data_IF_235373642507
#
_entry.id   IF_235373642507
#
_cell.length_a   1.000
_cell.length_b   1.000
_cell.length_c   1.000
_cell.angle_alpha   90.00
_cell.angle_beta   90.00
_cell.angle_gamma   90.00
#
_symmetry.space_group_name_H-M   'P 1'
#
loop_
_entity.id
_entity.type
_entity.pdbx_description
1 polymer ?
#
# COMPACT_ATOMS: atom_id res chain seq x y z
N UNK A 1 -30.83 -40.38 71.36
CA UNK A 1 -30.49 -39.15 70.53
C UNK A 1 -29.59 -38.80 69.73
N UNK A 2 -29.92 -38.64 68.41
CA UNK A 2 -28.80 -39.09 67.49
C UNK A 2 -29.33 -37.70 66.21
N UNK A 3 -28.46 -37.07 66.47
CA UNK A 3 -28.20 -35.58 65.61
C UNK A 3 -27.70 -35.82 64.65
N UNK A 4 -28.48 -35.71 63.41
CA UNK A 4 -27.99 -36.10 61.91
C UNK A 4 -27.70 -35.03 61.23
N UNK A 5 -26.18 -34.39 61.58
CA UNK A 5 -25.94 -33.32 60.66
C UNK A 5 -25.82 -33.67 58.88
N UNK A 6 -26.92 -32.87 58.06
CA UNK A 6 -27.13 -33.02 57.00
C UNK A 6 -25.60 -31.64 56.36
N UNK A 7 -24.82 -32.51 55.27
CA UNK A 7 -23.76 -31.52 54.84
C UNK A 7 -24.65 -30.90 53.29
N UNK A 8 -24.80 -29.75 53.42
CA UNK A 8 -25.38 -29.11 52.25
C UNK A 8 -23.86 -28.94 51.32
N UNK A 9 -23.65 -29.68 50.13
CA UNK A 9 -22.10 -29.65 49.02
C UNK A 9 -22.85 -28.32 48.19
N UNK A 10 -22.47 -26.98 48.53
CA UNK A 10 -22.82 -25.52 47.63
C UNK A 10 -21.84 -26.14 46.29
N UNK A 11 -22.35 -26.79 45.05
CA UNK A 11 -21.69 -26.77 43.79
C UNK A 11 -21.52 -25.19 43.14
N UNK A 12 -20.80 -25.00 43.30
CA UNK A 12 -20.68 -23.68 42.56
C UNK A 12 -19.74 -24.01 40.82
N UNK A 13 -20.83 -23.49 40.09
CA UNK A 13 -21.16 -23.51 38.64
C UNK A 13 -20.16 -22.39 38.30
N UNK A 14 -18.80 -22.63 37.93
CA UNK A 14 -17.69 -21.97 37.50
C UNK A 14 -18.34 -21.38 35.71
N UNK A 15 -19.23 -20.26 35.60
CA UNK A 15 -19.61 -19.83 34.39
C UNK A 15 -18.80 -19.94 33.63
N UNK A 16 -17.85 -20.02 32.89
CA UNK A 16 -16.68 -19.22 31.89
C UNK A 16 -17.37 -18.24 30.72
N UNK A 17 -17.36 -17.13 30.88
CA UNK A 17 -18.41 -16.15 29.44
C UNK A 17 -16.66 -16.38 28.70
N UNK A 18 -17.04 -17.07 27.51
CA UNK A 18 -15.89 -17.32 26.09
C UNK A 18 -16.16 -16.10 25.56
N UNK A 19 -15.58 -15.01 25.38
CA UNK A 19 -15.99 -13.79 24.45
C UNK A 19 -15.75 -14.19 23.41
N UNK A 20 -16.50 -13.54 22.38
CA UNK A 20 -16.19 -14.02 20.96
C UNK A 20 -15.01 -12.93 20.88
N UNK A 21 -14.35 -13.85 20.15
CA UNK A 21 -12.67 -13.53 19.38
C UNK A 21 -13.45 -12.69 18.19
N UNK A 22 -13.91 -11.41 18.21
CA UNK A 22 -14.42 -11.13 16.58
C UNK A 22 -12.80 -11.04 15.83
N UNK A 23 -12.65 -12.25 14.84
CA UNK A 23 -12.05 -12.15 13.48
C UNK A 23 -12.14 -10.90 12.74
N UNK A 24 -11.76 -10.09 12.81
CA UNK A 24 -11.69 -8.60 12.17
C UNK A 24 -10.84 -9.41 10.84
N UNK A 25 -11.77 -9.73 9.78
CA UNK A 25 -11.32 -10.14 8.29
C UNK A 25 -10.45 -8.93 8.12
N UNK A 26 -9.19 -9.15 8.10
CA UNK A 26 -7.92 -7.98 7.16
C UNK A 26 -8.69 -8.14 6.21
N UNK A 27 -9.27 -7.23 5.47
CA UNK A 27 -9.57 -6.02 4.50
C UNK A 27 -7.81 -6.03 3.51
N UNK A 28 -7.82 -6.80 2.74
CA UNK A 28 -6.79 -6.32 1.99
C UNK A 28 -7.11 -4.50 1.36
N UNK A 29 -5.75 -4.20 1.32
CA UNK A 29 -6.03 -2.97 1.21
C UNK A 29 -6.18 -2.84 -0.39
N UNK A 30 -7.16 -1.82 -0.60
CA UNK A 30 -7.58 -1.26 -2.23
C UNK A 30 -6.32 -0.48 -2.69
N UNK A 31 -5.48 -0.45 -4.31
CA UNK A 31 -5.22 0.13 -4.97
C UNK A 31 -6.10 1.02 -5.68
N UNK A 32 -6.39 2.53 -5.65
CA UNK A 32 -7.05 2.82 -6.44
C UNK A 32 -5.83 3.88 -7.52
N UNK A 33 -5.86 3.21 -8.75
CA UNK A 33 -5.17 3.76 -9.50
C UNK A 33 -5.49 4.54 -10.56
N UNK A 34 -5.18 5.83 -10.74
CA UNK A 34 -5.58 6.70 -12.31
C UNK A 34 -4.36 7.21 -13.06
N UNK A 35 -4.65 6.78 -14.06
CA UNK A 35 -3.56 6.29 -15.36
C UNK A 35 -4.45 7.06 -16.70
N UNK A 36 -3.57 7.67 -17.88
CA UNK A 36 -3.70 7.90 -18.76
C UNK A 36 -4.26 6.52 -19.22
N UNK A 37 -5.28 6.41 -20.32
CA UNK A 37 -5.40 5.39 -21.10
C UNK A 37 -4.86 4.51 -22.25
N UNK A 38 -4.19 5.15 -22.73
CA UNK A 38 -2.76 5.03 -23.86
C UNK A 38 -1.62 4.67 -23.03
N UNK A 39 -1.93 5.14 -21.65
CA UNK A 39 -0.43 4.43 -21.17
C UNK A 39 -0.42 3.02 -20.99
N UNK A 40 0.63 2.36 -21.74
CA UNK A 40 0.91 1.13 -21.78
C UNK A 40 1.61 0.29 -21.06
N UNK A 41 2.78 0.89 -20.36
CA UNK A 41 3.81 0.65 -18.91
C UNK A 41 2.78 0.64 -17.60
N UNK A 42 1.74 1.96 -17.55
CA UNK A 42 1.01 1.86 -16.35
C UNK A 42 0.28 0.75 -16.31
N UNK A 43 -0.59 -0.18 -17.43
CA UNK A 43 -1.16 -1.32 -17.21
C UNK A 43 -0.36 -2.44 -16.55
N UNK A 44 0.60 -2.46 -17.50
CA UNK A 44 1.46 -3.67 -17.07
C UNK A 44 2.09 -3.48 -15.61
N UNK A 45 2.42 -2.29 -14.79
CA UNK A 45 2.56 -2.16 -13.26
C UNK A 45 1.44 -2.37 -12.56
N UNK A 46 0.37 -2.59 -13.29
CA UNK A 46 -1.51 -2.69 -12.57
C UNK A 46 -1.48 -4.20 -12.73
N UNK A 47 -1.13 -5.05 -13.71
CA UNK A 47 -1.05 -6.63 -13.68
C UNK A 47 0.03 -7.01 -12.70
N UNK A 48 1.03 -6.81 -12.70
CA UNK A 48 2.20 -6.63 -11.62
C UNK A 48 1.83 -6.60 -9.45
N UNK A 49 0.87 -5.37 -10.35
CA UNK A 49 0.00 -5.23 -8.64
C UNK A 49 -0.74 -6.70 -7.95
N UNK A 50 -1.86 -6.86 -9.39
CA UNK A 50 -2.61 -7.62 -9.68
C UNK A 50 -2.10 -8.91 -8.76
N UNK A 51 -1.14 -9.67 -9.54
CA UNK A 51 -0.79 -10.78 -9.59
C UNK A 51 0.46 -10.92 -8.25
N UNK A 52 0.98 -9.99 -7.37
CA UNK A 52 1.09 -9.97 -6.49
C UNK A 52 0.09 -9.66 -5.50
N UNK A 53 -0.96 -9.79 -5.57
CA UNK A 53 -2.23 -10.02 -4.47
C UNK A 53 -2.88 -8.83 -4.04
N UNK A 54 -2.23 -7.97 -4.72
CA UNK A 54 -3.49 -6.63 -4.52
C UNK A 54 -4.84 -6.60 -4.92
N UNK A 55 -5.63 -6.07 -4.20
CA UNK A 55 -6.74 -5.61 -5.21
C UNK A 55 -7.11 -4.25 -5.67
N UNK A 56 -6.56 -3.93 -7.13
CA UNK A 56 -6.41 -2.84 -8.09
C UNK A 56 -7.88 -2.20 -8.66
N UNK A 57 -8.46 -0.83 -8.45
CA UNK A 57 -9.35 -0.42 -9.02
C UNK A 57 -8.47 0.45 -10.18
N UNK A 58 -9.39 0.72 -11.49
CA UNK A 58 -8.80 1.68 -12.00
C UNK A 58 -9.54 2.56 -12.50
N UNK A 59 -8.99 3.66 -12.42
CA UNK A 59 -10.03 5.10 -13.15
C UNK A 59 -8.32 5.64 -14.38
N UNK A 60 -9.96 5.67 -15.33
CA UNK A 60 -8.94 6.63 -16.51
C UNK A 60 -9.34 8.48 -16.08
N UNK A 61 -8.24 8.83 -15.89
CA UNK A 61 -7.81 10.56 -15.87
C UNK A 61 -6.61 11.18 -17.25
N UNK A 62 -6.78 12.00 -17.59
CA UNK A 62 -6.32 12.79 -18.85
C UNK A 62 -5.86 14.16 -18.27
N UNK A 63 -4.16 14.01 -18.83
CA UNK A 63 -3.46 15.35 -18.85
C UNK A 63 -3.56 15.84 -18.22
N UNK A 64 -4.18 17.50 -17.93
CA UNK A 64 -3.81 18.31 -16.63
C UNK A 64 -4.42 18.07 -15.66
N UNK A 65 -5.40 17.25 -15.80
CA UNK A 65 -6.69 17.00 -14.52
C UNK A 65 -5.93 15.36 -13.92
N UNK A 66 -4.96 14.67 -14.59
CA UNK A 66 -4.09 13.89 -13.99
C UNK A 66 -2.55 14.78 -12.94
N UNK A 67 -2.42 15.52 -13.96
CA UNK A 67 -1.50 16.09 -12.86
C UNK A 67 -2.09 17.16 -11.70
N UNK A 68 -3.03 18.00 -11.65
CA UNK A 68 -3.72 18.27 -10.80
C UNK A 68 -4.46 17.58 -9.87
N UNK A 69 -4.74 16.28 -10.07
CA UNK A 69 -5.27 15.16 -8.68
C UNK A 69 -3.63 14.95 -8.40
N UNK A 70 -2.54 15.18 -8.88
CA UNK A 70 -1.64 14.33 -8.25
C UNK A 70 -1.20 15.61 -6.90
N UNK A 71 -0.74 16.69 -7.59
CA UNK A 71 -0.31 18.53 -6.96
C UNK A 71 -1.53 17.98 -5.88
N UNK A 72 -2.51 18.14 -5.78
CA UNK A 72 -3.97 18.04 -5.16
C UNK A 72 -3.09 17.35 -3.59
N UNK A 73 -3.21 15.88 -4.52
CA UNK A 73 -2.81 14.97 -2.95
C UNK A 73 -1.19 14.80 -2.92
N UNK A 74 -0.59 16.01 -2.73
CA UNK A 74 0.93 16.45 -2.31
C UNK A 74 2.22 15.97 -2.80
N UNK A 75 2.03 15.37 -3.92
CA UNK A 75 3.00 14.67 -5.31
C UNK A 75 3.90 15.88 -5.60
N UNK A 76 4.97 16.14 -5.28
CA UNK A 76 6.06 17.20 -5.62
C UNK A 76 6.18 17.24 -7.16
N UNK A 77 6.03 18.27 -7.74
CA UNK A 77 6.15 18.86 -9.09
C UNK A 77 7.25 17.75 -9.81
N UNK A 78 8.85 17.65 -9.21
CA UNK A 78 9.86 16.64 -9.47
C UNK A 78 9.60 15.19 -9.32
N UNK A 79 8.53 14.78 -8.22
CA UNK A 79 8.15 13.14 -8.03
C UNK A 79 7.05 12.83 -9.30
N UNK A 80 6.22 13.82 -10.14
CA UNK A 80 5.86 13.28 -11.17
C UNK A 80 5.76 12.44 -11.74
N UNK A 81 5.29 10.93 -12.08
CA UNK A 81 5.55 10.31 -13.22
C UNK A 81 4.31 9.89 -13.82
N UNK A 82 3.90 8.57 -14.36
CA UNK A 82 2.53 8.45 -15.72
C UNK A 82 1.21 8.35 -15.08
N UNK A 83 1.62 7.62 -13.94
CA UNK A 83 0.23 7.39 -12.91
C UNK A 83 0.60 7.55 -11.89
N UNK A 84 -0.78 8.22 -10.62
CA UNK A 84 -0.76 7.87 -9.58
C UNK A 84 -2.14 6.73 -8.68
N UNK A 85 -1.77 6.23 -7.76
CA UNK A 85 -2.55 5.30 -7.04
C UNK A 85 -2.45 6.02 -5.38
N UNK A 86 -3.83 5.50 -4.84
CA UNK A 86 -3.60 5.60 -3.58
C UNK A 86 -4.02 4.75 -2.99
N UNK A 87 -3.35 4.29 -2.07
CA UNK A 87 -3.78 3.15 -1.04
C UNK A 87 -3.51 3.49 0.48
N UNK A 88 -4.77 3.23 1.13
CA UNK A 88 -4.46 3.06 2.67
C UNK A 88 -4.03 4.55 3.58
N UNK A 89 -4.35 5.28 2.73
CA UNK A 89 -4.12 6.79 2.78
C UNK A 89 -2.69 7.26 2.30
N UNK A 90 -1.82 6.45 1.67
CA UNK A 90 -0.38 7.14 0.95
C UNK A 90 -1.11 7.15 -0.74
N UNK A 91 -0.08 7.70 -1.30
CA UNK A 91 -0.13 8.47 -2.49
C UNK A 91 1.37 7.10 -3.17
N UNK A 92 0.92 6.83 -4.40
CA UNK A 92 2.11 5.73 -4.86
C UNK A 92 2.18 6.05 -6.08
N UNK A 93 3.42 6.97 -6.67
CA UNK A 93 3.55 7.72 -7.85
C UNK A 93 4.66 6.74 -8.70
N UNK A 94 4.23 6.43 -9.50
CA UNK A 94 4.67 6.12 -11.01
C UNK A 94 5.42 4.65 -10.67
N UNK A 95 6.29 3.45 -11.21
CA UNK A 95 6.84 2.21 -11.19
C UNK A 95 7.33 2.19 -9.76
N UNK A 96 6.33 2.37 -8.61
CA UNK A 96 6.66 1.75 -7.40
C UNK A 96 6.71 0.43 -7.04
N UNK A 97 8.09 -0.90 -7.09
CA UNK A 97 8.26 -2.05 -7.04
C UNK A 97 7.36 -2.03 -5.75
N UNK A 98 6.40 -3.36 -6.01
CA UNK A 98 5.50 -4.25 -5.13
C UNK A 98 6.23 -4.58 -3.64
N UNK A 99 7.53 -4.16 -3.69
CA UNK A 99 8.53 -4.90 -2.16
C UNK A 99 7.92 -3.47 -1.25
N UNK A 100 8.27 -2.20 -1.97
CA UNK A 100 8.70 -1.12 -1.38
C UNK A 100 7.12 -0.50 -1.11
N UNK A 101 6.27 -0.95 -1.45
CA UNK A 101 4.18 -0.34 -1.41
C UNK A 101 4.20 -1.63 0.01
N UNK A 102 4.44 -2.43 0.08
CA UNK A 102 4.64 -3.54 1.33
C UNK A 102 5.63 -2.97 2.23
N UNK A 103 6.69 -2.45 2.41
CA UNK A 103 7.39 -2.22 3.42
C UNK A 103 6.86 -0.81 4.06
N UNK A 104 6.05 -0.04 3.00
CA UNK A 104 5.18 1.63 3.34
C UNK A 104 4.24 0.94 3.99
N UNK A 105 3.44 -0.11 3.81
CA UNK A 105 2.01 -0.14 4.36
C UNK A 105 2.42 -0.75 5.84
N UNK A 106 3.83 -1.63 6.21
CA UNK A 106 4.68 -2.01 7.46
C UNK A 106 4.36 -1.14 8.56
N UNK A 107 5.56 -0.19 7.85
CA UNK A 107 6.50 0.34 8.79
C UNK A 107 5.65 1.74 8.53
N UNK A 108 4.57 2.54 7.90
CA UNK A 108 3.68 3.46 8.11
C UNK A 108 3.83 4.77 8.90
N UNK A 109 5.24 4.90 8.14
CA UNK A 109 5.67 6.61 8.04
C UNK A 109 4.68 7.70 7.87
N UNK A 110 4.84 8.74 8.47
CA UNK A 110 3.79 10.37 8.27
C UNK A 110 4.67 10.72 7.35
N UNK A 111 3.78 10.44 6.21
CA UNK A 111 4.64 10.77 4.82
C UNK A 111 3.14 10.83 4.09
N UNK A 112 3.07 11.57 2.51
CA UNK A 112 2.42 11.56 1.51
C UNK A 112 2.12 10.02 0.85
N UNK A 113 3.92 9.16 0.36
CA UNK A 113 3.37 8.13 0.26
C UNK A 113 4.55 7.86 -0.76
N UNK A 114 5.07 7.41 -1.61
CA UNK A 114 6.23 6.85 -2.30
C UNK A 114 6.14 7.12 -3.78
N UNK A 115 7.59 7.60 -4.64
CA UNK A 115 7.31 7.66 -5.78
C UNK A 115 8.74 7.18 -6.37
N UNK A 116 8.37 7.17 -7.62
CA UNK A 116 9.74 6.59 -8.79
C UNK A 116 9.64 7.53 -9.73
N UNK A 117 10.26 8.51 -9.97
CA UNK A 117 10.14 9.89 -10.97
C UNK A 117 10.56 9.09 -12.31
N UNK A 118 9.83 10.05 -13.18
CA UNK A 118 10.31 9.78 -14.77
C UNK A 118 10.01 8.20 -14.88
N UNK A 119 10.55 7.37 -15.72
CA UNK A 119 9.99 5.80 -15.94
C UNK A 119 11.09 5.19 -16.53
N UNK A 120 12.01 4.60 -15.10
CA UNK A 120 13.51 4.75 -15.47
C UNK A 120 13.35 3.23 -15.64
N UNK A 121 14.33 2.68 -16.57
CA UNK A 121 13.93 1.18 -17.55
C UNK A 121 14.53 0.06 -16.52
N UNK A 122 13.64 -0.68 -16.85
CA UNK A 122 13.70 -1.87 -15.99
C UNK A 122 12.93 -1.76 -14.71
N UNK A 123 12.40 -0.54 -14.29
CA UNK A 123 11.92 -0.46 -12.92
C UNK A 123 10.20 -1.25 -13.35
N UNK A 124 9.39 -1.49 -12.35
CA UNK A 124 8.28 -2.49 -12.45
C UNK A 124 7.36 -2.48 -13.79
N UNK A 125 6.88 -3.09 -14.67
CA UNK A 125 5.90 -2.82 -15.98
C UNK A 125 6.87 -1.86 -17.04
N UNK A 126 8.17 -1.28 -16.73
CA UNK A 126 8.88 -0.36 -17.65
C UNK A 126 10.09 -1.87 -18.40
N UNK A 127 10.13 -2.57 -18.96
CA UNK A 127 11.30 -3.28 -19.54
C UNK A 127 11.69 -4.79 -18.72
N UNK A 128 12.28 -5.30 -18.97
CA UNK A 128 13.19 -6.50 -18.13
C UNK A 128 13.77 -6.20 -17.24
N UNK A 129 13.81 -6.53 -15.75
CA UNK A 129 14.82 -6.09 -14.52
C UNK A 129 16.15 -6.27 -14.74
N UNK A 130 16.44 -7.26 -15.55
CA UNK A 130 18.28 -7.83 -15.94
C UNK A 130 18.75 -6.51 -16.64
N UNK A 131 17.91 -6.13 -17.50
CA UNK A 131 18.44 -4.49 -18.18
C UNK A 131 18.13 -3.31 -17.04
N UNK A 132 18.12 -3.16 -16.16
CA UNK A 132 17.59 -2.01 -15.58
C UNK A 132 18.51 -1.37 -14.86
N UNK A 133 18.71 0.22 -15.38
CA UNK A 133 19.04 1.32 -14.79
C UNK A 133 19.00 1.63 -13.71
N UNK A 134 19.90 2.41 -12.80
CA UNK A 134 19.61 3.10 -11.23
C UNK A 134 18.77 3.89 -11.42
N UNK A 135 18.06 3.79 -10.14
CA UNK A 135 16.97 4.31 -10.17
C UNK A 135 16.77 4.04 -8.13
N UNK A 136 16.22 5.39 -8.17
CA UNK A 136 15.52 5.51 -6.69
C UNK A 136 14.41 6.05 -6.42
N UNK A 137 14.06 4.88 -5.10
CA UNK A 137 12.27 5.34 -4.51
C UNK A 137 12.35 6.30 -3.52
N UNK A 138 11.77 7.30 -3.99
CA UNK A 138 11.78 8.82 -2.37
C UNK A 138 10.17 8.71 -1.68
N UNK A 139 10.53 8.72 -0.72
CA UNK A 139 9.51 8.91 0.47
C UNK A 139 9.10 10.49 0.51
N UNK A 140 7.90 10.46 0.08
CA UNK A 140 7.25 12.02 -0.38
C UNK A 140 7.07 12.07 1.43
N UNK A 141 7.70 13.99 1.78
CA UNK A 141 6.89 14.25 3.08
C UNK A 141 5.83 15.42 2.82
N UNK A 142 4.84 15.96 3.83
CA UNK A 142 4.14 17.16 4.36
C UNK A 142 4.63 18.12 3.68
N UNK A 143 6.14 18.51 3.80
CA UNK A 143 6.22 19.58 3.74
C UNK A 143 6.97 19.75 2.32
N UNK A 144 6.82 18.18 1.08
CA UNK A 144 7.22 19.06 -0.06
C UNK A 144 8.32 18.41 -0.70
N UNK A 145 9.37 18.35 1.00
CA UNK A 145 10.53 17.47 0.90
C UNK A 145 10.60 15.87 0.38
N UNK A 146 11.42 15.56 0.17
CA UNK A 146 11.56 14.06 -0.29
C UNK A 146 13.16 13.96 0.74
N UNK A 147 12.61 12.28 0.65
CA UNK A 147 14.13 11.57 0.55
C UNK A 147 14.16 10.03 0.21
N UNK A 148 15.22 9.39 0.26
CA UNK A 148 15.72 8.40 -0.06
C UNK A 148 15.24 6.91 0.37
N UNK A 149 13.96 6.55 -0.30
CA UNK A 149 13.46 5.13 0.46
C UNK A 149 14.32 3.90 0.10
N UNK A 150 14.52 3.71 -1.04
CA UNK A 150 15.43 2.27 -1.37
C UNK A 150 15.61 2.83 -2.84
N UNK A 151 17.48 2.11 -2.87
CA UNK A 151 17.73 2.70 -4.28
C UNK A 151 18.08 1.00 -5.19
N UNK A 152 17.74 1.24 -6.05
CA UNK A 152 17.76 0.00 -7.33
C UNK A 152 19.11 0.54 -7.94
N UNK A 153 20.43 -0.59 -7.68
CA UNK A 153 21.30 -0.57 -8.80
C UNK A 153 21.21 -0.88 -10.12
N UNK A 154 21.84 -0.70 -11.21
CA UNK A 154 21.87 -1.21 -12.08
C UNK A 154 21.97 -2.78 -12.02
N UNK A 155 21.16 -3.37 -13.19
CA UNK A 155 21.55 -4.70 -13.54
C UNK A 155 22.37 -4.92 -14.18
#
# INVERSE_FOLDING_TARGET
MISTRRNFMTAMVAFSCVAPVSAFALQKPTLHVLKDPGCGCCRVWVEILKDSGFEVTEEVSFGALLVQYKLANGVPPDMISCHTAKIDGYIIEGHVPVADIHRLLEERPDAVGLAVPGMPYGSPGMGPEDDREAYDVFLMKHDGGTEVFTSYQAA
#
